data_IF_427622854939
#
_entry.id   IF_427622854939
#
_cell.length_a   1.000
_cell.length_b   1.000
_cell.length_c   1.000
_cell.angle_alpha   90.00
_cell.angle_beta   90.00
_cell.angle_gamma   90.00
#
_symmetry.space_group_name_H-M   'P 1'
#
loop_
_entity.id
_entity.type
_entity.pdbx_description
1 polymer ?
#
# COMPACT_ATOMS: atom_id res chain seq x y z
N UNK A 1 31.81 2.56 28.21
CA UNK A 1 31.01 3.74 29.03
C UNK A 1 30.52 4.12 27.60
N UNK A 2 28.36 4.89 27.62
CA UNK A 2 28.35 5.51 26.77
C UNK A 2 28.94 6.94 26.79
N UNK A 3 29.16 7.43 25.77
CA UNK A 3 29.67 8.43 25.21
C UNK A 3 28.33 9.86 25.44
N UNK A 4 28.57 10.74 26.21
CA UNK A 4 27.75 11.95 26.34
C UNK A 4 27.48 12.71 24.73
N UNK A 5 26.52 13.05 24.45
CA UNK A 5 26.41 14.20 23.33
C UNK A 5 26.39 15.23 23.96
N UNK A 6 26.99 16.30 23.22
CA UNK A 6 26.77 17.99 23.86
C UNK A 6 26.54 18.22 22.73
N UNK A 7 25.86 19.80 22.32
CA UNK A 7 25.28 20.67 21.01
C UNK A 7 25.41 21.79 21.55
N UNK A 8 25.87 23.33 21.26
CA UNK A 8 24.76 24.28 21.66
C UNK A 8 23.97 24.49 21.09
N UNK A 9 23.57 23.60 19.71
CA UNK A 9 21.98 23.56 19.60
C UNK A 9 20.85 23.54 20.60
N UNK A 10 19.60 23.53 20.02
CA UNK A 10 18.40 23.22 21.31
C UNK A 10 18.04 21.38 20.87
N UNK A 11 18.45 21.09 19.97
CA UNK A 11 18.38 19.41 19.77
C UNK A 11 19.32 18.94 18.88
N UNK A 12 19.35 17.53 19.09
CA UNK A 12 19.87 16.50 17.98
C UNK A 12 19.34 16.48 16.72
N UNK A 13 20.01 16.35 16.12
CA UNK A 13 19.57 15.56 14.39
C UNK A 13 19.16 14.55 14.63
N UNK A 14 18.38 13.28 14.45
CA UNK A 14 18.11 12.14 14.29
C UNK A 14 17.84 11.69 15.80
N UNK A 15 17.63 12.25 16.69
CA UNK A 15 17.37 12.12 18.04
C UNK A 15 16.18 12.61 18.86
N UNK A 16 15.14 11.90 19.73
CA UNK A 16 14.29 12.64 20.34
C UNK A 16 14.87 12.71 21.77
N UNK A 17 14.03 14.22 22.32
CA UNK A 17 14.22 14.91 23.96
C UNK A 17 13.31 13.89 24.53
N UNK A 18 13.69 13.06 25.50
CA UNK A 18 12.30 12.31 26.05
C UNK A 18 12.25 12.67 27.25
N UNK A 19 13.59 13.48 28.04
CA UNK A 19 13.30 14.13 29.68
C UNK A 19 13.97 14.84 29.32
N UNK A 20 13.98 16.01 29.89
CA UNK A 20 14.82 17.43 30.49
C UNK A 20 15.20 17.26 32.23
N UNK A 21 16.40 17.30 32.14
CA UNK A 21 17.26 17.45 33.41
C UNK A 21 17.26 19.11 33.83
N UNK A 22 17.97 18.98 35.03
CA UNK A 22 17.94 20.28 35.69
C UNK A 22 19.37 21.15 34.39
N UNK A 23 19.35 22.17 34.58
CA UNK A 23 20.33 23.23 34.23
C UNK A 23 21.62 22.95 35.33
N UNK A 24 22.77 22.55 34.18
CA UNK A 24 24.03 22.54 35.20
C UNK A 24 24.86 23.78 34.58
N UNK A 25 26.17 23.66 35.90
CA UNK A 25 27.35 24.59 35.26
C UNK A 25 28.20 23.98 35.98
N UNK A 26 29.73 24.21 35.43
CA UNK A 26 31.15 24.16 36.38
C UNK A 26 31.59 24.93 35.59
N UNK A 27 32.70 25.27 36.79
CA UNK A 27 33.47 26.83 36.55
C UNK A 27 35.05 26.18 37.00
N UNK A 28 35.94 26.69 36.49
CA UNK A 28 37.14 27.04 36.60
C UNK A 28 37.79 28.48 37.05
N UNK A 29 37.85 28.55 38.40
CA UNK A 29 38.49 29.74 38.60
C UNK A 29 39.91 29.83 38.30
N UNK A 30 40.71 31.06 37.36
CA UNK A 30 41.69 31.78 37.06
C UNK A 30 41.64 32.56 38.39
N UNK A 31 43.33 32.48 39.60
CA UNK A 31 43.19 33.28 40.11
C UNK A 31 43.93 34.57 39.96
N UNK A 32 44.06 35.36 40.69
CA UNK A 32 44.64 36.71 39.82
C UNK A 32 46.89 36.56 39.62
N UNK A 33 47.49 35.50 40.30
CA UNK A 33 48.29 35.03 39.87
C UNK A 33 48.22 34.57 38.80
N UNK A 34 47.31 33.97 38.27
CA UNK A 34 47.42 33.38 36.69
C UNK A 34 47.47 34.71 35.21
N UNK A 35 46.74 35.78 36.17
CA UNK A 35 46.77 36.76 35.05
C UNK A 35 48.31 37.74 35.32
N UNK A 36 48.65 37.46 36.83
CA UNK A 36 50.02 38.37 36.84
C UNK A 36 51.60 37.52 36.27
N UNK A 37 51.14 36.03 36.49
CA UNK A 37 52.58 35.15 36.16
C UNK A 37 52.72 35.13 34.88
N UNK A 38 51.94 35.93 33.72
CA UNK A 38 51.33 35.41 32.60
C UNK A 38 52.22 37.12 32.57
N UNK A 39 51.72 38.36 33.13
CA UNK A 39 52.06 39.82 33.17
C UNK A 39 53.54 39.85 33.07
N UNK A 40 54.45 39.17 34.10
CA UNK A 40 55.84 38.96 34.68
C UNK A 40 56.40 38.07 33.29
N UNK A 41 56.11 36.86 32.89
CA UNK A 41 56.74 36.07 32.08
C UNK A 41 56.84 36.48 30.46
N UNK A 42 55.95 37.59 29.68
CA UNK A 42 55.93 37.99 28.64
C UNK A 42 56.40 39.46 28.26
N UNK A 43 56.80 39.95 29.24
CA UNK A 43 57.25 41.18 28.52
C UNK A 43 58.36 41.49 27.53
N UNK A 44 58.81 40.88 26.87
CA UNK A 44 59.84 40.86 25.85
C UNK A 44 59.67 40.49 24.47
N UNK A 45 58.06 39.70 24.61
CA UNK A 45 57.74 39.48 22.65
C UNK A 45 56.77 39.73 21.99
N UNK A 46 56.43 40.45 21.04
CA UNK A 46 55.50 41.44 20.10
C UNK A 46 54.68 40.90 19.60
N UNK A 47 54.71 39.69 19.53
CA UNK A 47 53.81 39.21 17.90
C UNK A 47 53.51 37.68 17.89
N UNK A 48 54.19 36.39 19.41
CA UNK A 48 53.01 35.57 19.35
C UNK A 48 52.29 35.53 20.71
N UNK A 49 51.90 36.62 20.78
CA UNK A 49 50.96 36.85 21.98
C UNK A 49 49.49 36.14 22.07
N UNK A 50 49.11 36.22 20.82
CA UNK A 50 47.90 35.22 21.12
C UNK A 50 47.79 33.90 20.79
N UNK A 51 48.69 33.46 20.51
CA UNK A 51 48.89 31.89 20.23
C UNK A 51 49.21 30.96 21.57
N UNK A 52 49.85 31.69 21.99
CA UNK A 52 50.01 31.19 23.60
C UNK A 52 48.99 31.42 24.87
N UNK A 53 48.49 32.84 24.83
CA UNK A 53 46.99 33.01 25.30
C UNK A 53 46.51 32.18 25.42
N UNK A 54 46.10 32.00 23.72
CA UNK A 54 44.54 31.07 22.80
C UNK A 54 45.02 29.98 23.56
N UNK A 55 46.07 29.10 23.36
CA UNK A 55 46.65 27.85 24.16
C UNK A 55 46.00 27.63 25.51
N UNK A 56 46.84 28.46 26.19
CA UNK A 56 46.22 27.86 27.35
C UNK A 56 44.33 28.28 27.94
N UNK A 57 44.31 29.23 27.33
CA UNK A 57 42.62 28.98 27.45
C UNK A 57 41.95 27.82 27.26
N UNK A 58 42.07 27.66 25.76
CA UNK A 58 41.97 26.53 25.34
C UNK A 58 41.87 25.01 26.48
N UNK A 59 43.22 24.88 26.73
CA UNK A 59 43.47 24.36 28.25
C UNK A 59 42.79 24.05 29.24
N UNK A 60 42.38 25.27 29.82
CA UNK A 60 41.51 25.34 30.49
C UNK A 60 39.79 25.52 30.43
N UNK A 61 39.46 25.60 29.40
CA UNK A 61 38.27 25.73 28.51
C UNK A 61 37.74 23.80 28.13
N UNK A 62 38.94 23.37 27.91
CA UNK A 62 39.04 22.21 27.67
C UNK A 62 38.77 21.35 29.15
N UNK A 63 39.69 21.32 30.02
CA UNK A 63 39.19 21.19 31.38
C UNK A 63 37.85 21.11 31.90
N UNK A 64 37.41 22.66 31.81
CA UNK A 64 35.93 22.88 32.12
C UNK A 64 35.20 21.87 31.59
N UNK A 65 34.84 22.07 29.95
CA UNK A 65 34.57 21.28 29.42
C UNK A 65 34.33 19.77 29.81
N UNK A 66 35.60 19.22 30.07
CA UNK A 66 35.99 17.70 30.52
C UNK A 66 35.16 17.58 32.04
N UNK A 67 35.29 18.47 32.78
CA UNK A 67 35.09 18.84 33.93
C UNK A 67 33.23 18.72 34.21
N UNK A 68 32.88 19.49 33.29
CA UNK A 68 31.13 19.32 32.85
C UNK A 68 30.73 18.24 32.11
N UNK A 69 31.69 17.49 31.09
CA UNK A 69 31.21 15.82 30.58
C UNK A 69 31.30 14.68 31.79
N UNK A 70 32.62 14.59 32.99
CA UNK A 70 32.53 14.06 34.07
C UNK A 70 31.07 14.12 35.20
N UNK A 71 30.76 15.33 35.64
CA UNK A 71 29.98 15.36 35.85
C UNK A 71 28.77 15.40 35.49
N UNK A 72 28.14 15.26 33.78
CA UNK A 72 26.95 14.53 33.19
C UNK A 72 26.81 13.05 33.26
N UNK A 73 28.21 12.52 33.42
CA UNK A 73 28.48 10.84 33.18
C UNK A 73 27.70 10.93 34.57
N UNK A 74 27.80 11.21 35.88
CA UNK A 74 27.67 10.97 36.88
C UNK A 74 25.67 11.15 37.41
N UNK A 75 25.47 12.02 36.65
CA UNK A 75 23.60 11.48 36.26
C UNK A 75 23.19 10.45 35.54
N UNK A 76 21.51 10.75 35.78
CA UNK A 76 20.89 9.53 34.72
C UNK A 76 20.98 10.55 33.45
N UNK A 77 21.58 11.15 33.11
CA UNK A 77 21.17 12.01 31.74
C UNK A 77 22.23 11.39 30.72
N UNK A 78 22.09 11.35 29.45
CA UNK A 78 22.88 10.96 28.48
C UNK A 78 22.96 12.26 27.15
N UNK A 79 23.14 13.42 27.46
CA UNK A 79 22.76 14.40 26.42
C UNK A 79 23.25 16.27 26.95
N UNK A 80 23.55 17.00 26.10
CA UNK A 80 23.57 18.08 26.74
C UNK A 80 23.08 18.99 25.82
N UNK A 81 21.80 19.85 25.89
CA UNK A 81 21.35 20.95 24.39
C UNK A 81 21.64 22.45 25.30
N UNK A 82 21.41 23.42 24.11
CA UNK A 82 21.85 25.21 24.94
C UNK A 82 23.52 24.83 25.38
N UNK A 83 24.37 24.42 25.38
CA UNK A 83 25.65 24.40 25.55
C UNK A 83 26.57 25.39 25.48
N UNK A 84 26.91 26.30 26.59
CA UNK A 84 27.77 27.38 26.45
C UNK A 84 28.96 27.26 27.13
N UNK A 85 29.78 27.62 26.60
CA UNK A 85 31.04 28.20 27.21
C UNK A 85 31.53 29.49 27.13
N UNK A 86 32.41 30.06 28.39
CA UNK A 86 32.68 31.51 28.09
C UNK A 86 33.20 31.59 29.09
N UNK A 87 34.04 33.11 29.19
CA UNK A 87 34.45 33.91 30.33
C UNK A 87 34.02 34.92 30.88
N UNK A 88 34.07 34.64 32.33
CA UNK A 88 32.87 35.31 33.26
C UNK A 88 33.93 36.04 33.82
N UNK A 89 33.56 37.44 34.25
CA UNK A 89 34.56 37.99 34.78
C UNK A 89 33.47 38.55 36.11
N UNK A 90 34.27 37.93 37.61
CA UNK A 90 33.39 38.33 38.72
C UNK A 90 34.31 39.28 39.71
N UNK A 91 33.22 39.72 40.28
CA UNK A 91 33.76 41.49 41.41
C UNK A 91 35.09 40.53 41.76
N UNK A 92 35.96 41.59 42.32
CA UNK A 92 37.59 41.70 42.99
C UNK A 92 38.59 40.59 42.00
N UNK A 93 38.80 40.77 40.32
CA UNK A 93 39.04 40.45 39.39
C UNK A 93 39.28 38.84 39.73
N UNK A 94 38.50 38.04 39.55
CA UNK A 94 38.29 37.07 39.84
C UNK A 94 37.84 36.73 37.93
N UNK A 95 38.53 36.03 37.45
CA UNK A 95 38.09 35.50 36.19
C UNK A 95 37.69 33.66 36.07
N UNK A 96 36.73 33.39 35.44
CA UNK A 96 36.14 32.04 35.68
C UNK A 96 35.75 31.24 33.90
N UNK A 97 36.21 30.09 33.71
CA UNK A 97 36.16 29.81 32.35
C UNK A 97 34.15 28.94 33.07
N UNK A 98 33.94 29.41 32.54
CA UNK A 98 32.25 28.92 32.70
C UNK A 98 31.58 27.51 31.24
N UNK A 99 31.33 26.35 32.06
CA UNK A 99 30.70 25.67 30.82
C UNK A 99 29.44 25.29 31.41
N UNK A 100 28.36 25.49 30.81
CA UNK A 100 26.98 25.34 31.12
C UNK A 100 26.11 24.50 30.19
N UNK A 101 24.71 24.11 30.34
CA UNK A 101 23.91 23.42 29.75
C UNK A 101 22.74 22.99 30.28
N UNK A 102 21.40 22.40 29.31
CA UNK A 102 20.72 22.04 30.15
C UNK A 102 20.60 20.44 30.20
N UNK A 103 20.84 19.37 30.87
CA UNK A 103 20.70 17.63 30.96
C UNK A 103 19.74 17.55 30.15
N UNK A 104 19.76 16.56 29.47
CA UNK A 104 18.37 16.21 28.54
C UNK A 104 19.06 14.48 28.91
N UNK A 105 17.86 13.30 28.34
CA UNK A 105 18.11 12.00 27.88
C UNK A 105 17.65 12.22 26.54
N UNK A 106 18.50 11.89 25.22
CA UNK A 106 17.98 11.61 24.16
C UNK A 106 18.03 10.16 23.99
N UNK A 107 16.82 9.62 22.80
CA UNK A 107 16.91 8.15 22.10
C UNK A 107 17.32 8.82 20.85
N UNK A 108 17.92 7.58 20.13
CA UNK A 108 17.87 7.81 18.47
C UNK A 108 15.87 8.09 18.42
N UNK A 109 15.72 8.73 17.41
CA UNK A 109 15.00 8.54 16.74
C UNK A 109 14.69 7.30 15.85
N UNK A 110 13.14 6.64 16.40
CA UNK A 110 12.92 5.45 15.77
C UNK A 110 12.70 5.79 14.24
N UNK A 111 13.40 5.44 13.74
CA UNK A 111 13.72 5.78 12.18
C UNK A 111 12.82 3.96 11.85
N UNK A 112 11.77 4.05 11.64
CA UNK A 112 11.03 3.06 11.61
C UNK A 112 11.30 2.02 10.43
N UNK A 113 11.18 0.76 11.04
CA UNK A 113 11.24 -0.49 9.99
C UNK A 113 10.20 -0.47 9.14
N UNK A 114 9.25 1.02 9.11
CA UNK A 114 8.44 1.03 7.89
C UNK A 114 8.72 2.38 7.23
N UNK A 115 9.86 2.95 7.09
CA UNK A 115 10.82 3.25 6.18
C UNK A 115 11.58 1.95 5.66
N UNK A 116 11.39 0.81 6.14
CA UNK A 116 11.95 -0.61 5.54
C UNK A 116 10.77 -1.38 5.57
N UNK A 117 9.53 -1.52 5.75
CA UNK A 117 8.43 -2.37 5.26
C UNK A 117 7.20 -1.69 5.36
N UNK A 118 7.42 -1.61 3.88
CA UNK A 118 6.26 -0.81 2.92
C UNK A 118 5.46 -2.11 2.82
N UNK A 119 4.29 -2.25 4.03
CA UNK A 119 3.47 -3.14 3.51
C UNK A 119 2.58 -3.28 2.02
N UNK A 120 2.84 -3.80 1.57
CA UNK A 120 2.33 -3.83 -0.07
C UNK A 120 1.27 -5.11 -0.08
N UNK A 121 0.53 -4.81 -0.84
CA UNK A 121 -0.55 -5.75 -0.78
C UNK A 121 -1.36 -5.34 -2.23
N UNK A 122 -1.71 -6.21 -3.15
CA UNK A 122 -2.24 -6.44 -4.34
C UNK A 122 -3.24 -7.37 -4.57
N UNK A 123 -4.90 -7.10 -4.90
CA UNK A 123 -5.75 -7.99 -4.80
C UNK A 123 -6.17 -8.03 -6.25
N UNK A 124 -6.14 -9.43 -6.78
CA UNK A 124 -6.57 -9.34 -8.46
C UNK A 124 -7.63 -10.46 -8.20
N UNK A 125 -8.08 -10.09 -9.40
CA UNK A 125 -8.74 -11.48 -9.97
C UNK A 125 -8.69 -12.23 -10.94
N UNK A 126 -8.99 -13.58 -10.74
CA UNK A 126 -8.35 -14.41 -11.55
C UNK A 126 -8.86 -14.42 -13.47
N UNK A 127 -8.17 -15.01 -14.18
CA UNK A 127 -8.70 -14.36 -15.35
C UNK A 127 -9.23 -15.23 -16.72
N UNK A 128 -8.86 -16.76 -15.50
CA UNK A 128 -9.55 -17.54 -16.45
C UNK A 128 -9.95 -19.09 -15.21
N UNK A 129 -11.07 -19.35 -15.71
CA UNK A 129 -11.73 -20.78 -15.15
C UNK A 129 -11.76 -21.64 -15.65
N UNK A 130 -12.05 -23.15 -15.10
CA UNK A 130 -12.78 -24.02 -15.82
C UNK A 130 -14.33 -24.36 -15.70
N UNK A 131 -14.41 -24.75 -16.74
CA UNK A 131 -15.62 -25.40 -16.50
C UNK A 131 -16.35 -26.99 -16.07
N UNK A 132 -15.87 -26.96 -14.60
CA UNK A 132 -15.58 -28.01 -14.30
C UNK A 132 -16.16 -28.35 -13.32
N UNK A 133 -16.82 -29.21 -12.33
CA UNK A 133 -17.62 -29.30 -10.54
C UNK A 133 -15.94 -29.82 -9.99
N UNK A 134 -15.11 -28.58 -10.10
CA UNK A 134 -13.70 -28.40 -9.37
C UNK A 134 -13.68 -27.25 -8.58
N UNK A 135 -12.65 -26.74 -7.56
CA UNK A 135 -12.07 -26.27 -7.19
C UNK A 135 -11.74 -24.77 -7.98
N UNK A 136 -12.40 -23.43 -8.01
CA UNK A 136 -11.84 -22.21 -8.90
C UNK A 136 -11.67 -21.69 -8.28
N UNK A 137 -10.29 -21.38 -8.71
CA UNK A 137 -9.01 -19.88 -8.63
C UNK A 137 -10.25 -18.62 -9.06
N UNK A 138 -10.59 -17.41 -8.09
CA UNK A 138 -10.94 -16.49 -7.86
C UNK A 138 -10.26 -15.26 -7.99
N UNK A 139 -9.36 -15.36 -6.87
CA UNK A 139 -8.85 -14.05 -6.60
C UNK A 139 -7.39 -14.53 -6.41
N UNK A 140 -6.31 -13.79 -6.88
CA UNK A 140 -4.77 -14.06 -5.86
C UNK A 140 -4.57 -12.77 -5.47
N UNK A 141 -3.94 -13.20 -3.69
CA UNK A 141 -3.37 -12.16 -2.82
C UNK A 141 -1.94 -11.79 -2.81
N UNK A 142 -1.59 -10.86 -3.55
CA UNK A 142 0.21 -10.72 -3.40
C UNK A 142 0.03 -9.76 -2.29
N UNK A 143 1.06 -9.88 -1.13
CA UNK A 143 1.21 -9.47 0.30
C UNK A 143 2.69 -9.20 -0.02
N UNK A 144 3.26 -8.08 0.77
CA UNK A 144 5.14 -8.47 1.10
C UNK A 144 5.09 -7.23 2.18
N UNK A 145 5.97 -7.82 3.69
CA UNK A 145 5.85 -6.81 4.94
C UNK A 145 7.40 -6.62 4.75
N UNK A 146 8.07 -6.01 3.62
CA UNK A 146 9.66 -6.44 3.33
C UNK A 146 10.65 -7.39 3.51
N UNK A 147 10.06 -8.89 3.83
CA UNK A 147 10.71 -9.81 3.99
C UNK A 147 10.38 -10.78 2.80
N UNK A 148 9.93 -10.78 1.81
CA UNK A 148 9.64 -11.02 0.47
C UNK A 148 8.16 -11.19 -0.06
N UNK A 149 7.74 -11.82 -0.98
CA UNK A 149 6.64 -11.53 -1.66
C UNK A 149 5.56 -13.04 -1.00
N UNK A 150 4.84 -12.58 -0.12
CA UNK A 150 3.48 -13.65 -0.12
C UNK A 150 2.50 -13.75 -0.92
N UNK A 151 1.83 -14.47 -1.22
CA UNK A 151 0.99 -15.29 -2.13
C UNK A 151 -0.17 -16.09 -1.41
N UNK A 152 -1.46 -16.07 -1.57
CA UNK A 152 -2.70 -16.35 -1.21
C UNK A 152 -3.71 -16.52 -2.13
N UNK A 153 -4.29 -17.43 -2.66
CA UNK A 153 -5.45 -18.00 -3.31
C UNK A 153 -6.92 -17.85 -2.87
N UNK A 154 -8.10 -17.44 -3.46
CA UNK A 154 -8.99 -17.48 -2.75
C UNK A 154 -9.48 -19.09 -4.08
N UNK A 155 -10.22 -19.87 -3.61
CA UNK A 155 -11.00 -20.86 -4.47
C UNK A 155 -12.12 -21.14 -3.64
N UNK A 156 -12.95 -20.90 -4.96
CA UNK A 156 -14.96 -21.63 -4.86
C UNK A 156 -14.98 -22.89 -4.60
N UNK A 157 -15.35 -23.61 -3.94
CA UNK A 157 -15.51 -25.11 -3.62
C UNK A 157 -17.01 -25.27 -3.58
N UNK A 158 -17.65 -25.32 -4.79
CA UNK A 158 -18.85 -25.54 -4.54
C UNK A 158 -19.35 -26.86 -4.28
N UNK A 159 -18.40 -27.86 -3.96
CA UNK A 159 -19.03 -29.44 -3.19
C UNK A 159 -18.87 -29.49 -1.82
N UNK A 160 -18.41 -27.88 -1.53
CA UNK A 160 -18.23 -27.80 0.35
C UNK A 160 -17.18 -29.38 0.64
N UNK A 161 -16.47 -29.61 -0.53
CA UNK A 161 -15.31 -30.47 -0.56
C UNK A 161 -14.50 -30.55 1.00
N UNK A 162 -13.47 -31.17 1.43
CA UNK A 162 -12.89 -31.36 2.31
C UNK A 162 -11.61 -30.95 1.52
N UNK A 163 -11.06 -29.63 0.96
CA UNK A 163 -9.99 -29.79 0.37
C UNK A 163 -9.03 -29.25 1.21
N UNK A 164 -7.75 -30.35 1.32
CA UNK A 164 -6.45 -30.29 2.15
C UNK A 164 -5.60 -29.62 1.40
N UNK A 165 -5.18 -29.47 0.36
CA UNK A 165 -4.79 -28.87 -0.64
C UNK A 165 -4.49 -28.98 -1.89
N UNK A 166 -3.85 -27.93 -2.90
CA UNK A 166 -4.01 -27.42 -4.20
C UNK A 166 -2.34 -27.42 -4.65
N UNK A 167 -2.13 -27.86 -5.48
CA UNK A 167 -0.85 -27.37 -6.26
C UNK A 167 -1.57 -27.01 -7.69
N UNK A 168 -0.76 -25.54 -8.06
CA UNK A 168 -1.44 -24.86 -8.93
C UNK A 168 -0.33 -23.56 -9.67
N UNK A 169 0.00 -23.65 -11.35
CA UNK A 169 0.65 -22.65 -11.38
C UNK A 169 -0.23 -20.94 -11.75
N UNK A 170 0.60 -20.43 -11.09
CA UNK A 170 0.33 -18.96 -11.44
C UNK A 170 1.01 -18.00 -12.73
N UNK A 171 0.20 -17.69 -13.50
CA UNK A 171 0.55 -16.84 -14.44
C UNK A 171 0.13 -15.15 -14.86
N UNK A 172 1.14 -14.69 -14.09
CA UNK A 172 1.16 -13.08 -14.09
C UNK A 172 1.42 -12.01 -15.41
N UNK A 173 0.62 -11.09 -15.58
CA UNK A 173 1.08 -10.31 -16.52
C UNK A 173 0.99 -8.24 -15.84
N UNK A 174 2.20 -8.00 -15.67
CA UNK A 174 2.68 -7.06 -15.78
C UNK A 174 1.54 -5.57 -16.25
N UNK A 175 1.94 -4.66 -16.19
CA UNK A 175 1.48 -3.11 -16.64
C UNK A 175 2.25 -2.82 -18.18
N UNK A 176 2.92 -3.82 -18.10
CA UNK A 176 3.73 -3.72 -19.52
C UNK A 176 3.07 -4.76 -20.47
N UNK A 177 2.60 -5.74 -20.37
CA UNK A 177 2.42 -7.18 -20.69
C UNK A 177 3.21 -7.92 -20.57
N UNK A 178 4.33 -8.23 -19.99
CA UNK A 178 5.40 -8.79 -19.36
C UNK A 178 4.70 -10.17 -18.81
N UNK A 179 4.85 -11.16 -19.12
CA UNK A 179 4.40 -12.57 -18.19
C UNK A 179 5.37 -13.08 -17.56
N UNK A 180 4.66 -13.38 -15.72
CA UNK A 180 5.89 -13.84 -14.88
C UNK A 180 5.17 -15.36 -14.74
N UNK A 181 5.58 -16.32 -14.53
CA UNK A 181 5.04 -17.92 -13.75
C UNK A 181 5.61 -18.39 -12.65
N UNK A 182 4.55 -18.97 -11.79
CA UNK A 182 5.44 -19.50 -11.13
C UNK A 182 4.18 -20.30 -11.03
N UNK A 183 5.49 -21.43 -11.47
CA UNK A 183 5.68 -22.72 -11.57
C UNK A 183 4.90 -23.87 -10.21
N UNK A 184 4.07 -24.71 -9.92
CA UNK A 184 3.95 -25.48 -9.46
C UNK A 184 3.97 -25.59 -7.61
N UNK A 185 3.03 -24.07 -7.48
CA UNK A 185 2.45 -23.53 -6.07
C UNK A 185 1.44 -24.24 -5.36
N UNK A 186 2.10 -25.29 -4.46
CA UNK A 186 1.28 -25.62 -3.02
C UNK A 186 0.50 -24.48 -2.31
N UNK A 187 -0.88 -24.96 -2.12
CA UNK A 187 -1.88 -24.01 -1.05
C UNK A 187 -2.11 -24.86 -0.31
N UNK A 188 -2.16 -24.14 1.00
CA UNK A 188 -2.75 -25.50 2.22
C UNK A 188 -4.08 -24.32 2.49
N UNK A 189 -4.58 -25.23 3.35
CA UNK A 189 -6.14 -23.99 3.97
C UNK A 189 -5.72 -24.68 5.20
N UNK A 190 -6.44 -23.69 6.48
CA UNK A 190 -6.51 -23.68 7.73
C UNK A 190 -7.97 -24.23 8.57
N UNK A 191 -9.16 -23.54 7.40
CA UNK A 191 -10.03 -24.15 7.48
C UNK A 191 -10.41 -24.71 6.00
N UNK A 192 -11.26 -26.37 6.11
CA UNK A 192 -11.48 -26.79 5.01
C UNK A 192 -13.22 -27.18 5.25
N UNK A 193 -13.87 -27.25 4.21
CA UNK A 193 -14.95 -27.43 4.11
C UNK A 193 -15.93 -25.74 4.05
N UNK A 194 -15.23 -25.20 3.43
CA UNK A 194 -15.91 -23.72 2.96
C UNK A 194 -16.11 -23.68 1.65
N UNK A 195 -17.57 -22.66 1.34
CA UNK A 195 -18.20 -22.56 -0.08
C UNK A 195 -16.95 -21.37 -0.84
N UNK A 196 -15.91 -20.87 0.22
CA UNK A 196 -14.83 -20.56 -0.22
C UNK A 196 -13.49 -20.33 0.38
N UNK A 197 -12.65 -21.03 -0.03
CA UNK A 197 -11.66 -21.30 0.10
C UNK A 197 -10.67 -20.36 0.59
N UNK A 198 -9.86 -20.19 1.24
CA UNK A 198 -8.75 -19.08 1.36
C UNK A 198 -7.59 -19.55 1.50
N UNK A 199 -6.19 -19.54 0.80
CA UNK A 199 -5.22 -20.68 0.92
C UNK A 199 -4.79 -19.52 2.27
N UNK A 200 -3.42 -20.30 3.36
CA UNK A 200 -2.66 -19.89 3.73
C UNK A 200 -1.72 -19.46 2.75
N UNK A 201 -1.06 -18.10 3.53
CA UNK A 201 -0.01 -16.91 2.89
C UNK A 201 1.51 -18.38 2.24
N UNK A 202 1.60 -18.22 1.11
CA UNK A 202 3.01 -19.01 0.72
C UNK A 202 3.99 -18.06 0.43
N UNK A 203 4.97 -18.85 0.74
CA UNK A 203 6.61 -17.54 0.15
C UNK A 203 6.60 -17.81 -1.50
N UNK A 204 6.89 -16.68 -1.89
CA UNK A 204 6.93 -17.17 -3.36
C UNK A 204 8.30 -16.08 -4.11
N UNK A 205 8.81 -16.74 -4.85
CA UNK A 205 10.18 -15.46 -5.66
C UNK A 205 9.78 -14.11 -6.47
N UNK A 206 8.71 -13.35 -6.03
CA UNK A 206 8.39 -12.53 -6.72
C UNK A 206 9.30 -11.26 -6.16
N UNK A 207 9.60 -10.13 -6.67
CA UNK A 207 10.28 -9.05 -6.00
C UNK A 207 9.24 -8.48 -5.61
N UNK A 208 9.34 -7.98 -4.11
CA UNK A 208 8.17 -6.83 -3.72
C UNK A 208 7.58 -5.64 -4.62
N UNK A 209 8.78 -5.22 -5.28
CA UNK A 209 8.31 -4.11 -6.05
C UNK A 209 7.44 -4.43 -7.82
N UNK A 210 7.26 -5.51 -7.75
CA UNK A 210 6.30 -6.36 -8.63
C UNK A 210 4.89 -6.70 -8.65
N UNK A 211 4.65 -6.52 -7.01
CA UNK A 211 3.42 -6.82 -6.85
C UNK A 211 2.84 -5.23 -6.90
N UNK A 212 2.81 -3.70 -6.77
CA UNK A 212 2.40 -2.96 -7.65
C UNK A 212 1.99 -2.84 -9.25
N UNK A 213 2.71 -3.55 -9.69
CA UNK A 213 2.55 -3.88 -11.47
C UNK A 213 1.59 -4.75 -11.99
N UNK A 214 1.53 -5.72 -11.00
CA UNK A 214 0.97 -7.59 -11.66
C UNK A 214 -0.75 -6.30 -11.85
N UNK A 215 -0.83 -6.74 -13.24
CA UNK A 215 -2.35 -6.02 -13.74
C UNK A 215 -3.59 -7.05 -13.56
N UNK A 216 -2.61 -8.31 -14.21
CA UNK A 216 -3.82 -9.70 -14.10
C UNK A 216 -2.93 -11.10 -13.77
N UNK A 217 -3.87 -12.02 -13.99
CA UNK A 217 -3.23 -13.32 -13.10
C UNK A 217 -4.37 -14.50 -13.94
N UNK A 218 -3.81 -15.51 -14.52
CA UNK A 218 -4.25 -16.76 -14.73
C UNK A 218 -4.07 -17.63 -13.75
N UNK A 219 -4.55 -18.73 -13.48
CA UNK A 219 -4.65 -19.52 -12.45
C UNK A 219 -4.35 -21.34 -13.23
N UNK A 220 -3.49 -22.23 -12.98
CA UNK A 220 -3.36 -23.28 -13.40
C UNK A 220 -3.59 -24.07 -12.49
N UNK A 221 -5.12 -24.92 -12.08
CA UNK A 221 -5.26 -25.66 -11.06
C UNK A 221 -4.56 -27.26 -11.62
N UNK A 222 -3.31 -27.92 -11.00
CA UNK A 222 -2.46 -28.86 -11.47
C UNK A 222 -3.24 -30.18 -10.80
N UNK A 223 -3.48 -30.18 -9.23
CA UNK A 223 -3.60 -31.26 -8.41
C UNK A 223 -4.49 -30.33 -7.03
N UNK A 224 -5.39 -30.99 -6.84
CA UNK A 224 -5.59 -31.15 -5.53
C UNK A 224 -6.70 -32.75 -4.67
N UNK A 225 -6.19 -32.24 -3.61
CA UNK A 225 -6.35 -33.29 -2.48
C UNK A 225 -7.42 -33.40 -1.48
N UNK A 226 -8.27 -34.25 -1.67
CA UNK A 226 -9.67 -34.62 -0.89
C UNK A 226 -8.85 -35.83 0.26
N UNK A 227 -10.03 -35.97 1.27
CA UNK A 227 -9.86 -37.67 2.19
C UNK A 227 -10.08 -38.79 0.97
N UNK A 228 -10.60 -38.32 -0.22
CA UNK A 228 -10.60 -39.74 -0.56
C UNK A 228 -9.26 -39.65 -1.98
N UNK A 229 -8.31 -38.79 -2.13
CA UNK A 229 -7.55 -39.20 -2.86
C UNK A 229 -6.88 -37.55 -3.27
N UNK A 230 -5.98 -37.89 -4.48
CA UNK A 230 -5.56 -37.31 -5.09
C UNK A 230 -6.09 -37.06 -5.99
N UNK A 231 -6.64 -35.37 -6.92
CA UNK A 231 -7.13 -35.37 -8.24
C UNK A 231 -6.28 -34.84 -9.12
N UNK A 232 -5.83 -34.98 -10.43
CA UNK A 232 -5.56 -34.12 -11.72
C UNK A 232 -6.70 -33.66 -11.98
N UNK A 233 -6.52 -32.17 -12.53
CA UNK A 233 -7.50 -31.50 -13.60
C UNK A 233 -6.76 -31.62 -15.34
N UNK A 234 -7.20 -32.67 -15.97
CA UNK A 234 -7.16 -32.85 -17.04
C UNK A 234 -8.08 -32.31 -17.69
N UNK A 235 -8.27 -30.54 -17.87
CA UNK A 235 -9.22 -29.30 -19.03
C UNK A 235 -8.48 -28.53 -19.19
N UNK A 236 -8.65 -28.13 -19.83
CA UNK A 236 -8.65 -26.87 -20.94
C UNK A 236 -8.84 -25.68 -19.67
N UNK A 237 -8.37 -24.62 -19.23
CA UNK A 237 -9.03 -23.27 -19.01
C UNK A 237 -9.28 -22.44 -19.82
N UNK A 238 -10.41 -22.00 -19.42
CA UNK A 238 -11.59 -20.77 -20.41
C UNK A 238 -10.80 -19.13 -20.04
N UNK A 239 -10.53 -18.61 -20.60
CA UNK A 239 -9.71 -17.17 -20.89
C UNK A 239 -10.85 -16.31 -20.75
N UNK A 240 -10.99 -15.52 -19.69
CA UNK A 240 -12.26 -14.33 -19.32
C UNK A 240 -11.91 -13.16 -20.47
N UNK A 241 -12.75 -12.88 -21.03
CA UNK A 241 -12.46 -11.71 -22.81
C UNK A 241 -13.50 -10.50 -22.32
N UNK A 242 -13.11 -9.83 -21.35
CA UNK A 242 -13.89 -8.64 -20.64
C UNK A 242 -12.72 -7.53 -20.10
N UNK A 243 -13.14 -6.23 -19.91
CA UNK A 243 -12.46 -5.70 -19.30
C UNK A 243 -11.93 -5.61 -18.12
N UNK A 244 -11.16 -5.10 -17.53
CA UNK A 244 -10.92 -5.35 -15.90
C UNK A 244 -12.22 -4.50 -15.13
N UNK A 245 -12.48 -3.60 -15.64
CA UNK A 245 -13.34 -2.38 -15.14
C UNK A 245 -14.72 -3.30 -14.99
N UNK A 246 -14.98 -3.73 -16.35
CA UNK A 246 -16.61 -4.89 -16.25
C UNK A 246 -16.37 -5.79 -15.63
N UNK A 247 -15.24 -6.60 -15.74
CA UNK A 247 -14.85 -7.72 -15.14
C UNK A 247 -14.94 -7.50 -13.32
N UNK A 248 -14.57 -6.35 -12.90
CA UNK A 248 -14.66 -5.85 -11.35
C UNK A 248 -15.88 -5.71 -10.72
N UNK A 249 -16.72 -5.36 -11.86
CA UNK A 249 -17.97 -4.98 -11.42
C UNK A 249 -19.36 -6.00 -11.76
N UNK A 250 -18.45 -6.93 -12.56
CA UNK A 250 -19.29 -8.08 -12.52
C UNK A 250 -19.35 -8.91 -10.97
N UNK A 251 -18.18 -9.27 -10.63
CA UNK A 251 -17.37 -9.56 -9.40
C UNK A 251 -18.48 -8.94 -8.02
N UNK A 252 -18.38 -7.74 -8.26
CA UNK A 252 -18.90 -7.29 -7.05
C UNK A 252 -20.14 -7.43 -7.13
N UNK A 253 -21.26 -7.24 -8.45
CA UNK A 253 -22.87 -7.45 -8.28
C UNK A 253 -23.25 -8.74 -8.24
N UNK A 254 -22.73 -9.96 -8.55
CA UNK A 254 -22.53 -11.26 -8.54
C UNK A 254 -21.99 -12.76 -8.04
N UNK A 255 -21.24 -11.89 -7.44
CA UNK A 255 -19.81 -12.44 -6.51
C UNK A 255 -18.86 -13.01 -7.15
N UNK A 256 -17.49 -13.08 -5.66
CA UNK A 256 -16.71 -13.42 -6.59
C UNK A 256 -16.69 -14.85 -7.39
N UNK A 257 -17.17 -15.62 -7.99
CA UNK A 257 -16.80 -16.63 -8.83
C UNK A 257 -17.58 -16.35 -9.79
N UNK A 258 -18.31 -15.15 -9.54
CA UNK A 258 -18.98 -14.76 -11.48
C UNK A 258 -18.00 -14.43 -12.45
N UNK A 259 -17.77 -14.72 -13.66
CA UNK A 259 -16.59 -14.97 -14.56
C UNK A 259 -17.36 -14.56 -16.20
N UNK A 260 -18.74 -14.13 -16.21
CA UNK A 260 -19.42 -14.32 -17.45
C UNK A 260 -20.69 -13.70 -17.02
N UNK A 261 -21.39 -12.69 -18.18
CA UNK A 261 -22.57 -12.46 -18.34
C UNK A 261 -23.80 -13.52 -18.31
N UNK A 262 -24.78 -13.58 -17.84
CA UNK A 262 -26.11 -14.21 -18.01
C UNK A 262 -26.47 -14.14 -19.73
N UNK A 263 -26.87 -15.07 -20.43
CA UNK A 263 -27.23 -14.87 -21.67
C UNK A 263 -28.02 -16.16 -22.21
N UNK A 264 -28.91 -16.51 -22.60
CA UNK A 264 -29.61 -17.66 -23.23
C UNK A 264 -29.85 -17.56 -24.18
N UNK A 265 -30.01 -18.30 -25.01
CA UNK A 265 -30.63 -18.42 -26.11
C UNK A 265 -32.04 -19.22 -26.91
N UNK A 266 -32.58 -20.13 -25.63
CA UNK A 266 -33.68 -20.88 -25.36
C UNK A 266 -33.18 -22.28 -25.68
N UNK A 267 -32.26 -22.53 -25.67
CA UNK A 267 -31.84 -23.95 -26.40
C UNK A 267 -30.87 -24.31 -25.09
N UNK A 268 -29.69 -23.74 -24.73
CA UNK A 268 -28.91 -23.39 -23.44
C UNK A 268 -28.92 -21.77 -22.67
N UNK A 269 -28.68 -21.73 -21.67
CA UNK A 269 -28.25 -20.69 -20.74
C UNK A 269 -26.89 -20.90 -20.37
N UNK A 270 -26.02 -19.91 -20.09
CA UNK A 270 -24.57 -19.41 -19.65
C UNK A 270 -24.81 -18.73 -18.01
N UNK A 271 -24.65 -18.96 -16.98
CA UNK A 271 -24.71 -18.94 -15.87
C UNK A 271 -23.49 -17.88 -15.77
N UNK A 272 -23.51 -17.35 -14.35
CA UNK A 272 -22.78 -16.25 -14.43
C UNK A 272 -21.00 -16.99 -13.86
N UNK A 273 -20.94 -18.11 -13.40
CA UNK A 273 -20.20 -18.67 -13.00
C UNK A 273 -19.48 -18.68 -14.30
N UNK A 274 -19.90 -19.11 -15.30
CA UNK A 274 -19.32 -19.60 -16.61
C UNK A 274 -19.90 -20.78 -17.18
N UNK A 275 -20.31 -21.56 -16.58
CA UNK A 275 -21.13 -23.08 -17.16
C UNK A 275 -22.19 -22.67 -17.50
N UNK A 276 -22.39 -23.75 -18.74
CA UNK A 276 -23.70 -23.45 -19.97
C UNK A 276 -24.18 -24.64 -19.27
N UNK A 277 -25.47 -23.67 -19.18
CA UNK A 277 -26.59 -25.14 -18.68
C UNK A 277 -27.54 -25.51 -19.47
N UNK A 278 -28.17 -26.54 -20.05
CA UNK A 278 -29.05 -26.81 -20.81
C UNK A 278 -30.25 -26.14 -20.93
N UNK A 279 -31.19 -25.53 -21.90
CA UNK A 279 -32.78 -25.28 -22.06
C UNK A 279 -33.29 -26.09 -21.12
N UNK A 280 -34.37 -25.11 -20.37
CA UNK A 280 -35.21 -26.08 -19.09
C UNK A 280 -34.29 -26.16 -18.15
N UNK A 281 -33.53 -26.42 -17.53
CA UNK A 281 -32.61 -26.42 -16.55
C UNK A 281 -33.11 -25.35 -15.62
N UNK A 282 -33.35 -25.23 -14.24
CA UNK A 282 -33.93 -23.97 -13.45
C UNK A 282 -32.77 -23.54 -12.46
N UNK A 283 -31.56 -24.29 -12.56
CA UNK A 283 -30.67 -24.23 -11.97
C UNK A 283 -29.00 -24.38 -12.55
N UNK A 284 -28.22 -23.92 -11.91
CA UNK A 284 -26.84 -24.30 -12.67
C UNK A 284 -26.15 -25.33 -11.62
N UNK A 285 -26.09 -26.22 -12.84
CA UNK A 285 -24.99 -27.33 -12.60
C UNK A 285 -23.97 -27.37 -11.65
N UNK A 286 -23.20 -26.57 -12.08
CA UNK A 286 -21.85 -25.92 -10.93
C UNK A 286 -22.27 -25.28 -9.26
N UNK A 287 -22.57 -24.00 -9.87
CA UNK A 287 -22.62 -22.88 -8.72
C UNK A 287 -24.26 -23.38 -7.91
N UNK A 288 -25.70 -23.95 -8.45
CA UNK A 288 -26.28 -23.56 -7.71
C UNK A 288 -27.30 -22.79 -7.99
N UNK A 289 -27.08 -21.28 -8.90
CA UNK A 289 -27.76 -20.15 -9.21
C UNK A 289 -29.35 -20.57 -9.61
N UNK A 290 -30.40 -20.11 -9.39
CA UNK A 290 -31.01 -20.30 -10.21
C UNK A 290 -31.36 -19.17 -11.13
N UNK A 291 -31.87 -19.83 -12.29
CA UNK A 291 -31.53 -18.94 -13.77
C UNK A 291 -32.51 -17.80 -13.61
N UNK A 292 -33.82 -18.04 -12.95
CA UNK A 292 -34.72 -16.79 -12.71
C UNK A 292 -34.28 -15.51 -11.97
N UNK A 293 -33.09 -15.44 -11.13
CA UNK A 293 -32.74 -14.87 -10.12
C UNK A 293 -31.66 -13.92 -10.77
N UNK A 294 -31.01 -14.59 -12.22
CA UNK A 294 -29.90 -14.10 -12.89
C UNK A 294 -31.05 -13.39 -14.63
N UNK A 295 -32.27 -14.16 -14.59
CA UNK A 295 -33.59 -13.47 -15.46
C UNK A 295 -33.63 -12.28 -15.04
N UNK A 296 -34.08 -12.44 -14.00
CA UNK A 296 -35.08 -10.72 -13.20
C UNK A 296 -33.76 -9.77 -12.56
N UNK A 297 -32.64 -9.86 -12.65
CA UNK A 297 -31.39 -8.80 -13.26
C UNK A 297 -31.06 -8.42 -14.48
N UNK A 298 -31.70 -9.04 -15.01
CA UNK A 298 -31.73 -8.55 -16.79
C UNK A 298 -32.28 -6.53 -16.38
N UNK A 299 -31.23 -6.10 -16.22
CA UNK A 299 -30.50 -4.83 -16.51
C UNK A 299 -30.43 -4.84 -17.46
N UNK A 300 -31.48 -3.99 -18.94
CA UNK A 300 -31.09 -3.69 -19.82
C UNK A 300 -29.50 -3.96 -20.54
N UNK A 301 -29.49 -5.05 -21.63
CA UNK A 301 -28.38 -4.98 -22.07
C UNK A 301 -28.00 -3.63 -22.88
N UNK A 302 -26.78 -3.32 -22.40
CA UNK A 302 -26.57 -1.61 -22.65
C UNK A 302 -25.24 -1.81 -23.80
N UNK A 303 -24.60 -2.50 -23.95
CA UNK A 303 -23.51 -2.77 -24.61
C UNK A 303 -23.99 -2.50 -26.38
N UNK A 304 -25.24 -3.06 -26.65
CA UNK A 304 -25.11 -2.48 -28.11
C UNK A 304 -25.51 -0.75 -28.65
N UNK A 305 -26.68 -0.46 -27.07
CA UNK A 305 -26.37 1.32 -26.69
C UNK A 305 -25.04 1.52 -26.90
N UNK A 306 -23.93 1.65 -26.20
CA UNK A 306 -22.84 2.01 -25.79
C UNK A 306 -22.54 2.16 -27.15
N UNK A 307 -22.09 1.23 -27.99
CA UNK A 307 -21.41 0.84 -28.89
C UNK A 307 -21.75 2.03 -30.37
N UNK A 308 -23.67 2.00 -30.30
CA UNK A 308 -24.16 3.16 -30.99
C UNK A 308 -23.58 4.22 -30.71
N UNK A 309 -23.39 4.49 -29.05
CA UNK A 309 -23.55 5.49 -28.60
C UNK A 309 -21.83 6.24 -29.22
N UNK A 310 -20.99 5.19 -29.33
CA UNK A 310 -19.16 5.44 -29.55
C UNK A 310 -19.25 6.09 -31.06
N UNK A 311 -19.89 6.08 -31.79
CA UNK A 311 -20.30 6.01 -33.24
C UNK A 311 -20.63 7.53 -33.49
N UNK A 312 -21.27 7.89 -32.35
CA UNK A 312 -21.72 9.45 -32.55
C UNK A 312 -20.66 10.60 -32.19
N UNK A 313 -20.39 11.79 -32.94
CA UNK A 313 -19.87 12.84 -32.39
C UNK A 313 -19.82 13.89 -30.76
N UNK A 314 -21.44 14.12 -31.49
CA UNK A 314 -22.22 15.01 -30.16
C UNK A 314 -23.00 14.63 -29.28
N UNK A 315 -23.06 15.33 -27.80
CA UNK A 315 -23.33 14.11 -27.33
C UNK A 315 -25.28 14.43 -26.87
N UNK A 316 -25.58 15.48 -28.22
CA UNK A 316 -27.40 15.47 -28.54
C UNK A 316 -27.81 14.01 -29.29
N UNK A 317 -26.58 13.55 -30.17
CA UNK A 317 -26.56 12.02 -30.97
C UNK A 317 -26.89 11.21 -29.68
N UNK A 318 -25.67 11.39 -29.26
CA UNK A 318 -25.84 10.25 -27.94
C UNK A 318 -26.96 10.16 -26.74
N UNK A 319 -27.65 11.09 -26.62
CA UNK A 319 -28.94 11.41 -26.00
C UNK A 319 -30.16 10.82 -26.77
N UNK A 320 -29.79 10.87 -28.09
CA UNK A 320 -31.06 10.28 -29.16
C UNK A 320 -30.91 8.83 -29.07
N UNK A 321 -29.47 8.39 -29.02
CA UNK A 321 -29.23 6.64 -28.95
C UNK A 321 -29.90 6.39 -27.53
N UNK A 322 -29.45 7.07 -26.90
CA UNK A 322 -30.45 6.97 -25.16
C UNK A 322 -31.63 6.34 -25.50
N UNK A 323 -32.46 7.59 -25.70
CA UNK A 323 -33.88 7.89 -26.10
C UNK A 323 -34.79 6.52 -26.99
N UNK A 324 -33.98 6.03 -27.81
CA UNK A 324 -34.05 4.70 -28.70
C UNK A 324 -34.65 3.83 -27.66
N UNK A 325 -33.35 3.29 -26.60
CA UNK A 325 -33.92 2.03 -25.77
C UNK A 325 -34.13 2.55 -24.18
N UNK A 326 -34.28 3.55 -23.95
CA UNK A 326 -35.02 4.38 -22.67
C UNK A 326 -36.11 3.65 -22.44
N UNK A 327 -36.85 3.30 -22.86
CA UNK A 327 -37.95 2.22 -22.70
C UNK A 327 -38.12 0.84 -22.16
N UNK A 328 -36.46 0.37 -22.51
CA UNK A 328 -36.41 -0.91 -21.84
C UNK A 328 -35.20 -0.75 -21.21
N UNK A 329 -34.99 0.31 -20.42
CA UNK A 329 -34.09 0.64 -19.14
C UNK A 329 -34.74 0.40 -17.48
N UNK A 330 -34.64 0.02 -16.64
CA UNK A 330 -35.20 -0.17 -15.24
C UNK A 330 -35.50 1.31 -15.18
N UNK A 331 -36.71 1.79 -14.74
CA UNK A 331 -37.39 2.74 -14.13
C UNK A 331 -36.25 4.32 -13.12
N UNK A 332 -35.55 3.08 -12.54
CA UNK A 332 -34.69 4.04 -11.24
C UNK A 332 -33.55 4.50 -11.91
N UNK A 333 -32.91 3.76 -13.15
CA UNK A 333 -31.69 3.68 -13.83
C UNK A 333 -31.94 5.21 -14.82
N UNK A 334 -33.51 5.56 -15.51
CA UNK A 334 -33.92 6.53 -16.38
C UNK A 334 -33.06 7.81 -16.13
N UNK A 335 -33.76 8.40 -14.52
CA UNK A 335 -33.25 9.52 -14.43
C UNK A 335 -31.64 10.10 -14.57
N UNK A 336 -31.15 8.96 -13.44
CA UNK A 336 -29.65 9.16 -13.65
C UNK A 336 -28.98 9.27 -15.07
N UNK A 337 -29.41 8.34 -16.16
CA UNK A 337 -28.73 8.55 -17.39
C UNK A 337 -29.40 9.70 -17.65
N UNK A 338 -30.46 10.58 -18.29
CA UNK A 338 -31.18 11.55 -18.13
C UNK A 338 -30.51 13.01 -17.53
N UNK A 339 -29.80 12.76 -16.35
CA UNK A 339 -29.06 13.82 -15.63
C UNK A 339 -28.20 13.59 -16.26
N UNK A 340 -26.99 12.60 -16.46
CA UNK A 340 -26.20 12.49 -17.19
C UNK A 340 -25.88 13.10 -18.94
N UNK A 341 -26.63 13.06 -19.65
CA UNK A 341 -27.03 13.84 -20.59
C UNK A 341 -27.33 15.14 -20.51
N UNK A 342 -28.27 15.58 -20.02
CA UNK A 342 -28.24 17.28 -19.62
C UNK A 342 -26.89 17.66 -18.89
N UNK A 343 -26.31 17.34 -17.95
CA UNK A 343 -24.90 17.70 -18.13
C UNK A 343 -24.23 18.27 -18.96
N UNK A 344 -23.65 16.63 -19.52
CA UNK A 344 -23.08 16.68 -20.64
C UNK A 344 -23.59 17.84 -21.74
N UNK A 345 -24.66 18.22 -22.40
CA UNK A 345 -24.99 18.81 -23.00
C UNK A 345 -25.10 20.43 -22.64
N UNK A 346 -24.75 20.29 -21.47
CA UNK A 346 -24.61 21.95 -20.52
C UNK A 346 -23.15 22.59 -20.46
N UNK A 347 -21.99 21.30 -20.31
CA UNK A 347 -20.79 21.24 -20.45
C UNK A 347 -20.27 21.58 -21.97
N UNK A 348 -21.24 21.09 -22.66
CA UNK A 348 -20.68 20.49 -24.12
C UNK A 348 -20.34 22.36 -25.35
N UNK A 349 -21.37 23.13 -24.45
CA UNK A 349 -21.93 24.62 -24.43
C UNK A 349 -20.86 25.45 -24.69
N UNK A 350 -19.94 24.44 -23.29
CA UNK A 350 -19.01 26.09 -22.60
C UNK A 350 -17.51 25.50 -22.90
N UNK A 351 -17.50 23.74 -22.77
CA UNK A 351 -15.87 23.31 -23.16
C UNK A 351 -15.21 22.62 -23.83
N UNK A 352 -16.36 22.37 -24.91
CA UNK A 352 -16.06 21.45 -25.91
C UNK A 352 -16.02 20.55 -26.02
N UNK A 353 -16.00 18.94 -26.81
CA UNK A 353 -17.09 17.78 -26.82
C UNK A 353 -16.74 16.53 -25.39
N UNK A 354 -17.96 16.77 -25.07
CA UNK A 354 -18.05 15.98 -23.90
C UNK A 354 -18.32 14.43 -24.07
N UNK A 355 -18.15 13.84 -25.15
CA UNK A 355 -18.80 12.61 -25.95
C UNK A 355 -18.15 11.19 -25.13
N UNK A 356 -16.52 11.45 -24.52
CA UNK A 356 -15.80 10.26 -23.89
C UNK A 356 -16.21 10.02 -22.54
N UNK A 357 -16.94 11.48 -21.81
CA UNK A 357 -17.09 11.35 -20.26
C UNK A 357 -18.11 11.37 -20.07
N UNK A 358 -19.59 11.68 -21.16
CA UNK A 358 -20.64 10.94 -21.02
C UNK A 358 -21.10 9.52 -21.32
N UNK A 359 -20.08 9.16 -22.72
CA UNK A 359 -20.00 7.57 -22.31
C UNK A 359 -19.53 7.14 -21.29
N UNK A 360 -18.45 7.45 -20.66
CA UNK A 360 -17.78 6.41 -19.56
C UNK A 360 -18.65 6.67 -18.04
N UNK A 361 -19.33 7.93 -17.90
CA UNK A 361 -20.37 7.86 -17.15
C UNK A 361 -21.85 6.68 -16.90
N UNK A 362 -22.18 7.07 -18.22
CA UNK A 362 -23.01 6.07 -18.67
C UNK A 362 -22.95 4.37 -18.53
N UNK A 363 -21.75 3.74 -18.76
CA UNK A 363 -21.20 3.16 -18.82
C UNK A 363 -20.89 2.79 -17.30
N UNK A 364 -20.24 3.56 -16.32
CA UNK A 364 -20.03 3.33 -14.85
C UNK A 364 -21.24 3.16 -13.88
N UNK A 365 -22.47 4.33 -14.91
CA UNK A 365 -23.86 3.50 -13.96
C UNK A 365 -24.35 1.84 -14.64
N UNK A 366 -24.42 1.81 -15.58
CA UNK A 366 -24.90 0.52 -15.75
C UNK A 366 -23.80 -0.75 -15.01
N UNK A 367 -22.45 -0.55 -14.82
CA UNK A 367 -21.78 -0.97 -13.76
C UNK A 367 -21.62 -0.62 -12.53
N UNK A 368 -22.78 0.08 -12.21
CA UNK A 368 -22.67 0.06 -10.62
C UNK A 368 -21.63 0.96 -10.08
N UNK A 369 -20.34 1.62 -10.80
CA UNK A 369 -19.24 2.30 -10.56
C UNK A 369 -19.55 3.70 -9.99
#
# INVERSE_FOLDING_TARGET
>A
MKEVLITSGTSFEGYDIVDYGTYKFTQTILNSNFLKDFGTSIADIATDRRDIYQEKIDEILNETINNFTDMVRETKYNAVVGFRTGVEEYTNNVTAVVASGTLVNIKEQYKSEFDKSSFIRNEIYVRNYYDLLVPRASKVVLASEGKGTKISVWFNNYNNDDIKALKAELQFTNIYGDNITLPDVDFTFDKTNLKLLKSDYVECKLPDKYIKMISSVKVYIKKYVKASGVYEIDADSIGIEMSDVKFKALKLKKGIDAVANYKSDGLVWTCNCGHVNEGGAEECVICGRKQDDMKNSITFNYEPMLEEMKTKEYVIEIKDVLMKYIKDIDTGMRMQLLEIMESGLNYEKSRGSMKDSVIEKVENLFLGL
#
